data_IF_622619234228
#
_entry.id   IF_622619234228
#
_cell.length_a   1.000
_cell.length_b   1.000
_cell.length_c   1.000
_cell.angle_alpha   90.00
_cell.angle_beta   90.00
_cell.angle_gamma   90.00
#
_symmetry.space_group_name_H-M   'P 1'
#
loop_
_entity.id
_entity.type
_entity.pdbx_description
1 polymer ?
#
# COMPACT_ATOMS: atom_id res chain seq x y z
N UNK A 1 17.57 -12.75 -23.46
CA UNK A 1 18.52 -12.39 -22.63
C UNK A 1 18.14 -11.29 -22.06
N UNK A 2 17.74 -11.23 -20.96
CA UNK A 2 17.23 -10.13 -19.80
C UNK A 2 18.96 -9.19 -19.55
N UNK A 3 18.96 -8.34 -20.13
CA UNK A 3 20.17 -7.38 -19.42
C UNK A 3 20.21 -7.07 -17.90
N UNK A 4 21.09 -7.56 -16.89
CA UNK A 4 21.66 -7.62 -16.07
C UNK A 4 22.11 -6.15 -15.82
N UNK A 5 21.29 -4.89 -16.01
CA UNK A 5 22.24 -4.09 -15.73
C UNK A 5 23.03 -3.66 -14.63
N UNK A 6 24.45 -3.36 -14.71
CA UNK A 6 25.38 -3.47 -13.43
C UNK A 6 24.56 -3.10 -11.97
N UNK A 7 24.80 -4.13 -11.87
CA UNK A 7 24.33 -4.08 -9.82
C UNK A 7 24.88 -2.91 -9.54
N UNK A 8 23.82 -1.86 -8.68
CA UNK A 8 24.40 -0.47 -8.21
C UNK A 8 25.32 -1.24 -6.95
N UNK A 9 26.85 -0.53 -7.03
CA UNK A 9 27.52 -0.29 -6.03
C UNK A 9 26.65 0.38 -4.43
N UNK A 10 26.56 -0.69 -3.90
CA UNK A 10 25.96 -0.63 -2.58
C UNK A 10 26.85 -0.07 -0.79
N UNK A 11 28.32 0.01 -1.54
CA UNK A 11 29.00 0.26 -0.20
C UNK A 11 28.95 1.58 0.29
N UNK A 12 28.09 2.62 -0.58
CA UNK A 12 27.89 4.24 -0.13
C UNK A 12 26.90 3.93 1.17
N UNK A 13 25.86 3.63 0.55
CA UNK A 13 24.57 3.35 1.05
C UNK A 13 25.02 2.53 2.46
N UNK A 14 25.68 1.32 2.68
CA UNK A 14 26.14 0.51 3.79
C UNK A 14 27.23 1.51 4.81
N UNK A 15 28.14 2.47 3.92
CA UNK A 15 28.70 3.09 4.78
C UNK A 15 28.01 4.41 5.50
N UNK A 16 26.88 4.81 5.02
CA UNK A 16 25.95 6.04 5.74
C UNK A 16 25.03 5.51 6.69
N UNK A 17 24.42 4.14 6.83
CA UNK A 17 24.02 3.11 7.82
C UNK A 17 24.80 3.19 9.09
N UNK A 18 25.93 2.29 8.75
CA UNK A 18 27.07 2.42 9.55
C UNK A 18 27.28 4.08 10.96
N UNK A 19 27.59 4.61 9.58
CA UNK A 19 27.94 6.55 10.36
C UNK A 19 26.53 6.77 11.11
N UNK A 20 25.43 6.27 10.32
CA UNK A 20 24.16 7.05 11.31
C UNK A 20 24.33 6.37 12.53
N UNK A 21 24.32 4.76 12.61
CA UNK A 21 24.47 4.01 14.05
C UNK A 21 25.59 4.87 14.77
N UNK A 22 26.48 4.81 14.39
CA UNK A 22 27.92 5.27 15.26
C UNK A 22 27.37 6.19 16.06
N UNK A 23 26.87 7.36 14.94
CA UNK A 23 26.71 9.15 15.83
C UNK A 23 25.16 8.87 16.37
N UNK A 24 24.29 7.72 16.41
CA UNK A 24 23.35 8.21 16.66
C UNK A 24 23.60 7.50 18.62
N UNK A 25 24.81 6.64 18.96
CA UNK A 25 25.62 6.31 19.79
C UNK A 25 26.30 7.38 20.37
N UNK A 26 26.84 8.43 19.81
CA UNK A 26 27.98 9.17 20.41
C UNK A 26 29.11 9.23 19.75
N UNK A 27 29.47 7.90 19.31
CA UNK A 27 30.92 7.03 19.11
C UNK A 27 31.20 8.33 18.23
N UNK A 28 32.81 8.22 18.18
CA UNK A 28 33.43 9.18 17.06
C UNK A 28 33.95 8.14 16.42
N UNK A 29 34.47 8.70 14.69
CA UNK A 29 35.17 7.23 14.40
C UNK A 29 36.57 6.69 14.89
N UNK A 30 37.19 7.35 15.97
CA UNK A 30 38.41 6.57 16.52
C UNK A 30 37.85 5.74 17.56
N UNK A 31 36.75 6.02 18.22
CA UNK A 31 35.81 5.03 18.96
C UNK A 31 35.27 3.37 18.42
N UNK A 32 34.81 3.76 17.33
CA UNK A 32 34.50 2.36 16.43
C UNK A 32 35.33 1.67 15.98
N UNK A 33 36.47 2.30 15.49
CA UNK A 33 37.80 1.79 15.22
C UNK A 33 38.35 1.06 16.37
N UNK A 34 38.54 1.34 17.42
CA UNK A 34 39.35 0.92 18.68
C UNK A 34 38.16 -0.75 19.13
N UNK A 35 36.73 -0.08 19.11
CA UNK A 35 36.59 -1.39 19.33
C UNK A 35 36.36 -2.90 17.95
N UNK A 36 36.25 -2.69 16.64
CA UNK A 36 36.63 -3.40 15.59
C UNK A 36 37.88 -3.29 15.26
N UNK A 37 39.13 -3.21 16.14
CA UNK A 37 40.65 -3.05 16.13
C UNK A 37 41.03 -2.44 14.84
N UNK A 38 40.23 -1.21 14.17
CA UNK A 38 40.71 -0.76 13.00
C UNK A 38 41.41 0.37 13.14
N UNK A 39 42.09 1.23 12.37
CA UNK A 39 42.00 3.06 12.45
C UNK A 39 40.73 3.50 12.33
N UNK A 40 41.00 4.69 12.53
CA UNK A 40 39.98 5.84 12.34
C UNK A 40 40.17 5.92 10.91
N UNK A 41 41.18 6.06 9.92
CA UNK A 41 41.69 5.94 8.99
C UNK A 41 40.77 5.32 7.81
N UNK A 42 40.46 3.70 8.23
CA UNK A 42 39.54 2.93 8.18
C UNK A 42 38.48 2.88 7.88
N UNK A 43 37.91 3.15 9.28
CA UNK A 43 36.18 3.66 9.56
C UNK A 43 35.81 4.57 8.54
N UNK A 44 36.45 5.50 8.51
CA UNK A 44 36.12 6.71 7.14
C UNK A 44 35.97 6.28 6.08
N UNK A 45 37.10 5.31 5.42
CA UNK A 45 36.69 4.66 3.98
C UNK A 45 35.38 4.16 4.57
N UNK A 46 35.05 3.46 5.23
CA UNK A 46 34.15 2.37 5.47
C UNK A 46 33.15 3.15 4.68
N UNK A 47 32.78 4.52 5.50
CA UNK A 47 31.52 4.93 5.55
C UNK A 47 31.81 6.01 4.99
N UNK A 48 32.37 6.05 4.02
CA UNK A 48 32.44 6.85 2.94
C UNK A 48 32.36 5.67 1.80
N UNK A 49 32.21 4.16 1.68
CA UNK A 49 32.03 3.18 1.00
C UNK A 49 33.24 3.14 -0.07
N UNK A 50 34.40 3.90 0.13
CA UNK A 50 35.69 3.53 -0.54
C UNK A 50 36.58 2.48 -0.36
N UNK A 51 36.40 1.45 0.51
CA UNK A 51 36.60 0.55 0.55
C UNK A 51 35.46 -0.42 0.88
N UNK A 52 35.25 -1.44 0.14
CA UNK A 52 34.35 -2.71 0.26
C UNK A 52 33.97 -3.30 1.46
N UNK A 53 33.64 -3.34 2.36
CA UNK A 53 33.30 -4.54 3.25
C UNK A 53 33.06 -6.00 3.37
N UNK A 54 33.91 -6.53 4.25
CA UNK A 54 33.97 -8.02 3.74
C UNK A 54 33.17 -7.96 4.88
N UNK A 55 32.49 -9.46 4.95
CA UNK A 55 31.19 -9.96 5.54
C UNK A 55 31.45 -9.94 7.52
N UNK A 56 33.03 -10.46 7.53
CA UNK A 56 33.63 -10.27 8.80
C UNK A 56 33.30 -9.16 9.53
N UNK A 57 34.07 -8.20 8.81
CA UNK A 57 33.90 -7.03 9.27
C UNK A 57 32.71 -6.17 9.17
N UNK A 58 31.71 -6.40 8.39
CA UNK A 58 30.05 -6.01 8.97
C UNK A 58 29.95 -6.33 10.21
N UNK A 59 30.09 -7.91 10.28
CA UNK A 59 29.72 -8.19 11.61
C UNK A 59 30.24 -7.58 12.85
N UNK A 60 31.62 -7.83 12.70
CA UNK A 60 32.30 -6.83 14.00
C UNK A 60 31.57 -5.89 13.57
N UNK A 61 31.43 -4.89 12.88
CA UNK A 61 30.44 -3.29 13.32
C UNK A 61 28.90 -3.50 13.87
N UNK A 62 28.42 -4.36 13.02
CA UNK A 62 27.19 -4.54 13.66
C UNK A 62 27.20 -4.82 15.48
N UNK A 63 27.84 -5.57 15.40
CA UNK A 63 28.05 -5.91 17.12
C UNK A 63 28.68 -5.10 17.94
N UNK A 64 29.85 -4.18 17.65
CA UNK A 64 30.28 -3.05 18.15
C UNK A 64 28.82 -2.18 17.98
N UNK A 65 27.98 -2.09 17.78
CA UNK A 65 27.19 -0.56 17.21
C UNK A 65 25.74 -1.21 18.03
N UNK A 66 25.48 -2.49 18.16
CA UNK A 66 24.60 -2.86 19.17
C UNK A 66 22.99 -3.35 18.12
N UNK A 67 23.38 -3.22 17.14
CA UNK A 67 22.47 -3.66 16.02
C UNK A 67 22.55 -4.73 15.02
N UNK A 68 21.41 -5.14 14.38
CA UNK A 68 21.30 -6.55 13.70
C UNK A 68 21.88 -6.16 12.66
N UNK A 69 22.57 -6.85 11.66
CA UNK A 69 23.15 -6.98 10.31
C UNK A 69 22.74 -6.56 9.19
N UNK A 70 21.06 -6.82 9.34
CA UNK A 70 20.33 -6.65 8.20
C UNK A 70 19.91 -5.17 8.25
N UNK A 71 20.12 -4.50 9.55
CA UNK A 71 19.82 -2.90 9.62
C UNK A 71 21.23 -1.85 9.15
N UNK A 72 22.55 -2.54 9.42
CA UNK A 72 23.42 -1.97 8.23
C UNK A 72 23.42 -2.19 6.57
N UNK A 73 22.99 -3.85 6.31
CA UNK A 73 22.85 -3.88 4.81
C UNK A 73 21.10 -3.34 4.62
N UNK A 74 20.66 -2.50 5.30
CA UNK A 74 19.10 -1.82 4.58
C UNK A 74 20.06 -0.74 3.02
N UNK A 75 19.29 -1.19 2.19
CA UNK A 75 19.27 -0.24 0.82
C UNK A 75 18.27 0.19 1.57
N UNK A 76 17.68 1.50 1.11
CA UNK A 76 16.08 1.86 0.73
C UNK A 76 15.60 0.94 -0.22
N UNK A 77 14.62 0.28 -0.76
CA UNK A 77 13.66 0.11 -2.07
C UNK A 77 14.16 1.15 -3.04
N UNK A 78 14.59 1.53 -4.28
CA UNK A 78 14.53 2.63 -5.08
C UNK A 78 13.55 2.96 -4.83
N UNK A 79 12.81 3.84 -4.43
CA UNK A 79 12.10 5.12 -4.38
C UNK A 79 10.79 4.86 -5.47
N UNK A 80 9.86 4.21 -4.73
CA UNK A 80 9.18 3.47 -5.66
C UNK A 80 8.31 4.28 -7.08
N UNK A 81 8.71 3.04 -8.29
CA UNK A 81 8.59 4.39 -9.79
C UNK A 81 7.09 4.98 -9.41
N UNK A 82 7.25 6.12 -9.71
CA UNK A 82 6.01 7.24 -9.67
C UNK A 82 4.93 6.20 -10.77
N UNK A 83 4.04 5.40 -11.17
CA UNK A 83 3.86 5.28 -12.63
C UNK A 83 3.65 5.60 -13.48
N UNK A 84 4.20 5.48 -14.58
CA UNK A 84 4.09 6.52 -15.70
C UNK A 84 2.78 6.05 -16.12
N UNK A 85 1.84 7.29 -16.84
CA UNK A 85 0.51 6.83 -17.25
C UNK A 85 0.32 5.84 -18.22
N UNK A 86 1.25 5.22 -18.29
CA UNK A 86 0.57 3.97 -19.20
C UNK A 86 0.86 2.76 -18.44
N UNK A 87 1.24 3.20 -16.76
CA UNK A 87 1.13 1.70 -15.82
C UNK A 87 -0.42 1.99 -14.79
N UNK A 88 -1.30 3.17 -15.44
CA UNK A 88 -2.45 3.20 -14.76
C UNK A 88 -3.06 2.47 -15.43
N UNK A 89 -4.01 1.45 -14.79
CA UNK A 89 -4.77 0.52 -15.39
C UNK A 89 -5.98 1.46 -16.24
N UNK A 90 -6.11 0.90 -17.28
CA UNK A 90 -7.46 1.58 -18.34
C UNK A 90 -8.82 2.24 -17.26
N UNK A 91 -9.39 1.17 -16.37
CA UNK A 91 -10.53 1.24 -15.60
C UNK A 91 -10.26 2.68 -14.60
N UNK A 92 -8.76 3.41 -14.51
CA UNK A 92 -8.50 4.25 -13.50
C UNK A 92 -8.00 5.50 -14.42
N UNK A 93 -8.07 5.42 -15.68
CA UNK A 93 -7.53 6.33 -16.68
C UNK A 93 -8.39 7.35 -16.99
N UNK A 94 -8.45 8.75 -16.62
CA UNK A 94 -9.35 9.64 -17.06
C UNK A 94 -10.19 9.91 -16.07
N UNK A 95 -10.48 9.28 -14.78
CA UNK A 95 -11.30 9.09 -14.03
C UNK A 95 -11.08 9.19 -12.62
N UNK A 96 -11.20 10.22 -11.59
CA UNK A 96 -10.82 10.38 -10.57
C UNK A 96 -11.74 10.19 -8.95
N UNK A 97 -13.10 10.56 -9.69
CA UNK A 97 -14.55 9.97 -8.97
C UNK A 97 -15.22 8.93 -9.70
N UNK A 98 -14.98 8.15 -8.26
CA UNK A 98 -15.75 6.62 -8.30
C UNK A 98 -16.48 6.54 -7.32
N UNK A 99 -17.98 5.99 -7.70
CA UNK A 99 -19.21 5.83 -7.14
C UNK A 99 -19.02 4.34 -6.76
N UNK A 100 -18.77 3.50 -5.14
CA UNK A 100 -18.69 2.66 -4.81
C UNK A 100 -19.76 2.35 -3.75
N UNK A 101 -20.67 1.24 -4.15
CA UNK A 101 -21.78 0.60 -3.95
C UNK A 101 -21.51 -1.21 -2.96
N UNK A 102 -22.13 -1.50 -1.58
CA UNK A 102 -22.36 -2.92 -1.05
C UNK A 102 -23.61 -2.96 -0.65
N UNK A 103 -23.98 -4.00 -0.63
CA UNK A 103 -25.03 -4.41 0.05
C UNK A 103 -24.99 -5.00 1.72
N UNK A 104 -25.35 -4.26 2.62
CA UNK A 104 -25.08 -5.22 3.77
C UNK A 104 -26.35 -5.53 4.21
N UNK A 105 -26.16 -6.55 4.15
CA UNK A 105 -27.38 -7.80 4.87
C UNK A 105 -27.91 -7.61 6.05
N UNK A 106 -27.64 -6.92 7.02
CA UNK A 106 -27.58 -6.93 8.49
C UNK A 106 -28.71 -6.26 8.22
N UNK A 107 -28.61 -4.62 7.66
CA UNK A 107 -30.00 -3.47 7.98
C UNK A 107 -30.60 -3.97 6.73
N UNK A 108 -30.33 -4.93 5.62
CA UNK A 108 -31.06 -4.77 4.67
C UNK A 108 -31.00 -3.45 3.62
N UNK A 109 -29.60 -3.24 3.37
CA UNK A 109 -29.17 -1.67 3.29
C UNK A 109 -28.24 -1.41 2.21
N UNK A 110 -28.20 -0.77 0.99
CA UNK A 110 -28.10 -0.86 -0.55
C UNK A 110 -26.93 0.28 0.39
N UNK A 111 -25.67 0.70 0.25
CA UNK A 111 -25.07 1.65 0.96
C UNK A 111 -24.19 2.31 -0.46
N UNK A 112 -24.25 3.24 -0.76
CA UNK A 112 -23.44 4.38 -1.86
C UNK A 112 -22.43 4.75 -1.03
N UNK A 113 -21.25 4.91 -1.29
CA UNK A 113 -20.59 5.89 -1.17
C UNK A 113 -19.65 6.18 -2.26
N UNK A 114 -18.91 7.93 -2.00
CA UNK A 114 -17.87 8.14 -3.38
C UNK A 114 -16.13 8.44 -3.05
N UNK A 115 -15.50 7.83 -3.87
CA UNK A 115 -14.05 7.40 -3.95
C UNK A 115 -13.77 8.34 -4.51
N UNK A 116 -12.92 9.52 -4.31
CA UNK A 116 -11.81 10.32 -4.94
C UNK A 116 -10.68 10.40 -4.81
N UNK A 117 -9.81 10.48 -6.34
CA UNK A 117 -8.34 9.54 -6.03
C UNK A 117 -7.68 11.13 -6.82
N UNK A 118 -6.60 11.93 -6.15
CA UNK A 118 -6.31 12.39 -6.23
C UNK A 118 -5.13 12.54 -7.21
N UNK A 119 -4.93 12.67 -8.81
CA UNK A 119 -4.49 12.40 -9.91
C UNK A 119 -2.42 12.66 -9.31
N UNK A 120 -2.34 13.50 -8.83
CA UNK A 120 -1.07 13.64 -8.52
C UNK A 120 -0.37 13.26 -7.60
N UNK A 121 0.46 12.25 -7.67
CA UNK A 121 0.92 11.33 -6.81
C UNK A 121 2.01 12.44 -5.55
N UNK A 122 2.26 11.94 -4.47
CA UNK A 122 3.11 12.88 -3.84
C UNK A 122 4.73 12.52 -4.38
N UNK A 123 5.81 13.73 -3.83
CA UNK A 123 6.94 13.89 -4.42
C UNK A 123 7.48 12.21 -3.57
N UNK A 124 8.14 11.85 -5.05
CA UNK A 124 8.86 10.37 -4.20
C UNK A 124 8.15 9.42 -4.04
N UNK A 125 6.52 9.58 -3.66
CA UNK A 125 5.89 8.00 -3.98
C UNK A 125 5.30 7.41 -4.85
N UNK A 126 4.77 5.77 -5.02
CA UNK A 126 4.58 5.04 -6.19
C UNK A 126 2.99 5.24 -5.73
N UNK A 127 2.47 5.98 -4.79
CA UNK A 127 1.09 5.53 -4.41
C UNK A 127 0.18 6.95 -4.46
N UNK A 128 -1.18 6.84 -5.08
CA UNK A 128 -1.95 7.98 -5.35
C UNK A 128 -3.00 8.17 -4.30
N UNK A 129 -2.79 9.59 -3.76
CA UNK A 129 -3.57 9.87 -2.36
C UNK A 129 -5.43 9.37 -2.93
N UNK A 130 -5.86 8.73 -1.62
CA UNK A 130 -7.31 8.35 -2.10
C UNK A 130 -8.22 8.85 -1.06
N UNK A 131 -9.34 9.21 -1.25
CA UNK A 131 -10.84 9.45 -0.19
C UNK A 131 -11.57 8.41 -0.24
N UNK A 132 -12.63 7.72 0.52
CA UNK A 132 -13.55 7.64 0.64
C UNK A 132 -14.26 8.42 1.27
N UNK A 133 -15.48 8.20 1.14
CA UNK A 133 -17.02 9.52 1.93
C UNK A 133 -17.63 8.44 1.69
N UNK A 134 -17.79 7.77 2.76
CA UNK A 134 -18.62 6.85 3.04
C UNK A 134 -20.13 6.34 3.75
N UNK A 135 -20.93 6.03 2.89
CA UNK A 135 -22.54 5.88 2.98
C UNK A 135 -23.34 7.41 3.14
N UNK A 136 -23.11 8.01 1.60
CA UNK A 136 -23.45 9.25 1.29
C UNK A 136 -24.88 9.40 1.09
N UNK A 137 -25.56 10.41 1.44
CA UNK A 137 -27.18 10.65 0.81
C UNK A 137 -27.25 11.31 -0.26
N UNK A 138 -26.27 12.09 -0.31
CA UNK A 138 -26.36 12.57 -2.17
C UNK A 138 -24.85 12.42 -2.57
N UNK A 139 -24.73 11.65 -3.46
CA UNK A 139 -23.34 11.63 -4.22
C UNK A 139 -22.93 13.07 -4.95
N UNK A 140 -23.56 14.08 -5.03
CA UNK A 140 -23.66 15.72 -5.48
C UNK A 140 -22.28 16.15 -4.15
N UNK A 141 -23.41 15.92 -2.90
CA UNK A 141 -22.87 16.14 -1.73
C UNK A 141 -22.21 15.46 -0.59
N UNK A 142 -21.28 14.69 -1.54
CA UNK A 142 -20.62 13.88 -0.32
C UNK A 142 -19.78 13.81 0.48
N UNK A 143 -19.53 15.03 0.59
CA UNK A 143 -18.74 15.18 1.98
C UNK A 143 -19.56 15.43 2.87
N UNK A 144 -20.55 15.61 3.07
CA UNK A 144 -21.78 15.52 3.40
C UNK A 144 -22.23 13.79 3.94
N UNK A 145 -21.22 12.98 4.20
CA UNK A 145 -21.15 11.33 4.75
C UNK A 145 -20.95 11.48 6.13
N UNK A 146 -21.28 9.28 6.15
CA UNK A 146 -21.51 9.37 7.51
C UNK A 146 -19.65 9.23 8.36
N UNK A 147 -18.72 8.55 7.03
CA UNK A 147 -17.38 8.71 7.76
C UNK A 147 -16.67 8.78 6.27
N UNK A 148 -15.05 9.39 7.04
CA UNK A 148 -14.23 9.53 5.76
C UNK A 148 -13.26 8.64 6.01
N UNK A 149 -13.16 7.97 5.04
CA UNK A 149 -11.27 7.74 5.08
C UNK A 149 -10.43 7.95 3.86
N UNK A 150 -9.34 7.93 4.84
CA UNK A 150 -8.17 8.41 4.05
C UNK A 150 -6.95 7.65 3.49
N UNK A 151 -6.34 7.97 2.59
CA UNK A 151 -5.22 6.73 2.51
C UNK A 151 -4.66 6.77 1.02
N UNK A 152 -4.16 5.53 0.48
CA UNK A 152 -3.56 5.41 -0.52
C UNK A 152 -3.86 4.11 -1.44
N UNK A 153 -3.73 4.64 -3.38
CA UNK A 153 -4.45 3.74 -3.93
C UNK A 153 -2.73 3.26 -4.94
N UNK A 154 -2.55 2.30 -4.38
CA UNK A 154 -1.38 1.37 -5.25
C UNK A 154 -2.14 0.42 -6.15
N UNK A 155 -1.23 0.84 -7.51
CA UNK A 155 -1.31 -0.08 -8.81
C UNK A 155 -0.27 -1.26 -9.26
N UNK A 156 -1.04 -2.57 -9.39
CA UNK A 156 -0.15 -3.57 -9.38
C UNK A 156 -0.94 -4.12 -10.85
N UNK A 157 0.17 -5.04 -11.44
CA UNK A 157 -0.09 -5.41 -13.22
C UNK A 157 -1.74 -5.81 -13.03
N UNK A 158 -2.11 -6.63 -12.10
CA UNK A 158 -3.41 -7.31 -12.00
C UNK A 158 -4.55 -6.36 -11.30
N UNK A 159 -4.21 -6.29 -10.57
CA UNK A 159 -5.02 -5.84 -9.11
C UNK A 159 -4.78 -4.01 -8.74
N UNK A 160 -5.60 -3.51 -8.77
CA UNK A 160 -5.30 -2.15 -7.62
C UNK A 160 -5.69 -2.31 -6.30
N UNK A 161 -5.04 -1.66 -5.25
CA UNK A 161 -5.66 -1.95 -3.69
C UNK A 161 -5.36 -0.53 -3.48
N UNK A 162 -6.72 -0.03 -2.63
CA UNK A 162 -6.92 1.16 -1.35
C UNK A 162 -6.20 0.85 -0.26
N UNK A 163 -5.35 1.22 0.60
CA UNK A 163 -5.18 1.16 2.02
C UNK A 163 -5.83 2.14 2.79
N UNK A 164 -7.12 2.50 3.13
CA UNK A 164 -7.35 3.65 3.84
C UNK A 164 -7.90 3.71 5.62
N UNK A 165 -7.71 4.57 5.85
CA UNK A 165 -7.93 4.53 7.48
C UNK A 165 -9.22 5.52 8.11
N UNK A 166 -10.01 5.29 8.69
CA UNK A 166 -11.14 6.62 9.42
C UNK A 166 -10.76 7.23 9.92
N UNK A 167 -11.05 8.95 9.45
CA UNK A 167 -10.06 9.99 10.32
C UNK A 167 -10.47 10.34 11.60
N UNK A 168 -11.68 9.41 12.14
CA UNK A 168 -12.16 9.66 13.64
C UNK A 168 -11.73 8.16 14.19
N UNK A 169 -11.58 7.37 13.38
CA UNK A 169 -11.28 6.42 14.67
C UNK A 169 -10.10 5.44 14.25
N UNK A 170 -8.80 5.18 13.98
CA UNK A 170 -7.39 5.01 14.14
C UNK A 170 -7.62 3.11 14.29
N UNK A 171 -8.16 2.85 14.97
CA UNK A 171 -8.37 1.20 14.65
C UNK A 171 -9.19 0.93 13.34
N UNK A 172 -10.10 1.86 12.64
CA UNK A 172 -10.97 1.67 11.55
C UNK A 172 -10.11 1.66 10.09
N UNK A 173 -9.50 0.83 10.05
CA UNK A 173 -8.72 0.28 8.40
C UNK A 173 -9.44 -0.81 7.34
N UNK A 174 -9.77 -0.30 5.97
CA UNK A 174 -10.35 -0.63 5.55
C UNK A 174 -9.39 -0.94 4.20
N UNK A 175 -9.27 -2.07 3.04
CA UNK A 175 -8.57 -2.37 2.03
C UNK A 175 -9.80 -2.24 1.26
N UNK A 176 -10.28 -2.18 0.15
CA UNK A 176 -10.43 -2.25 -0.89
C UNK A 176 -9.37 -2.76 -2.45
N UNK A 177 -9.98 -4.10 -3.10
CA UNK A 177 -9.09 -4.52 -4.15
C UNK A 177 -9.84 -4.65 -5.24
N UNK A 178 -9.32 -4.20 -6.17
CA UNK A 178 -10.31 -4.48 -7.34
C UNK A 178 -9.41 -5.14 -8.77
N UNK A 179 -10.14 -6.29 -9.07
CA UNK A 179 -9.22 -6.85 -9.99
C UNK A 179 -8.93 -5.51 -11.64
N UNK A 180 -7.74 -5.31 -12.12
CA UNK A 180 -7.56 -4.23 -12.85
C UNK A 180 -7.40 -5.59 -14.44
N UNK A 181 -7.82 -5.95 -14.95
CA UNK A 181 -8.10 -6.59 -16.32
C UNK A 181 -7.94 -5.26 -17.29
N UNK A 182 -7.23 -5.71 -18.35
CA UNK A 182 -6.52 -4.86 -19.43
C UNK A 182 -8.12 -4.09 -20.25
N UNK A 183 -9.18 -4.22 -19.78
CA UNK A 183 -10.64 -4.03 -20.41
C UNK A 183 -10.76 -2.60 -19.57
N UNK A 184 -11.11 -1.44 -20.62
CA UNK A 184 -11.61 -0.21 -19.75
C UNK A 184 -13.63 -0.77 -19.77
N UNK A 185 -13.69 -1.08 -18.61
CA UNK A 185 -14.95 -1.29 -17.98
C UNK A 185 -15.31 0.21 -17.55
N UNK A 186 -16.51 0.34 -17.53
CA UNK A 186 -17.71 1.22 -16.77
C UNK A 186 -17.52 1.29 -15.74
N UNK A 187 -17.53 -0.34 -14.73
CA UNK A 187 -17.55 -0.81 -13.83
C UNK A 187 -16.84 -1.86 -13.37
N UNK A 188 -16.85 -1.92 -12.44
CA UNK A 188 -15.78 -3.39 -12.02
C UNK A 188 -16.34 -3.94 -10.41
N UNK A 189 -16.44 -5.36 -10.51
CA UNK A 189 -16.43 -6.03 -9.23
C UNK A 189 -15.25 -5.99 -8.59
N UNK A 190 -15.20 -5.90 -7.10
CA UNK A 190 -14.03 -5.74 -6.21
C UNK A 190 -14.35 -6.07 -4.72
N UNK A 191 -13.29 -6.16 -3.79
CA UNK A 191 -13.25 -6.87 -2.39
C UNK A 191 -12.80 -5.95 -1.96
N UNK A 192 -13.97 -5.38 -0.97
CA UNK A 192 -14.11 -4.65 0.77
C UNK A 192 -13.47 -5.72 2.11
N UNK A 193 -12.34 -5.30 2.30
CA UNK A 193 -11.97 -6.17 3.42
C UNK A 193 -11.99 -4.81 4.35
N UNK A 194 -12.08 -4.79 5.85
CA UNK A 194 -12.07 -3.86 7.07
C UNK A 194 -12.85 -4.69 8.65
N UNK A 195 -12.78 -4.02 9.18
CA UNK A 195 -13.44 -4.10 10.58
C UNK A 195 -14.67 -3.17 10.22
N UNK A 196 -15.82 -4.26 11.11
CA UNK A 196 -17.54 -3.61 11.15
C UNK A 196 -17.15 -2.73 13.03
N UNK A 197 -18.00 -2.15 12.65
CA UNK A 197 -18.35 -0.82 14.00
C UNK A 197 -19.24 -1.97 14.55
N UNK A 198 -20.15 -2.67 14.18
CA UNK A 198 -21.41 -2.98 15.07
C UNK A 198 -22.06 -4.39 14.62
N UNK A 199 -21.48 -5.76 14.91
CA UNK A 199 -20.61 -5.83 16.17
C UNK A 199 -19.37 -5.58 15.44
N UNK A 200 -18.40 -5.06 16.76
CA UNK A 200 -16.90 -5.26 15.79
C UNK A 200 -16.49 -6.58 16.04
N UNK A 201 -16.19 -6.80 14.62
CA UNK A 201 -15.73 -7.83 13.66
C UNK A 201 -14.83 -7.73 12.62
N UNK A 202 -14.21 -8.28 11.93
CA UNK A 202 -13.51 -8.33 10.49
C UNK A 202 -14.77 -8.72 9.31
N UNK A 203 -14.66 -8.00 8.67
CA UNK A 203 -15.72 -8.33 7.62
C UNK A 203 -15.47 -7.78 6.33
N UNK A 204 -15.66 -8.67 4.82
CA UNK A 204 -15.84 -8.40 3.72
C UNK A 204 -17.02 -8.87 3.30
N UNK A 205 -16.44 -7.17 1.99
CA UNK A 205 -18.11 -7.28 1.30
C UNK A 205 -17.61 -7.49 -0.27
N UNK A 206 -18.66 -8.00 -1.02
CA UNK A 206 -18.80 -7.77 -2.57
C UNK A 206 -18.99 -6.51 -2.90
N UNK A 207 -17.91 -5.25 -3.50
CA UNK A 207 -18.88 -4.37 -3.42
C UNK A 207 -18.34 -4.11 -5.46
N UNK A 208 -19.30 -2.95 -6.10
CA UNK A 208 -19.66 -2.70 -7.53
C UNK A 208 -18.46 -1.15 -7.22
N UNK A 209 -17.68 -0.82 -8.13
CA UNK A 209 -16.64 0.29 -8.11
C UNK A 209 -17.75 1.06 -9.45
N UNK A 210 -18.29 1.95 -9.78
CA UNK A 210 -18.35 2.11 -11.16
C UNK A 210 -17.94 4.07 -11.24
N UNK A 211 -17.60 4.51 -12.28
CA UNK A 211 -17.27 5.58 -13.20
C UNK A 211 -18.40 6.41 -13.45
N UNK A 212 -19.81 5.46 -13.25
CA UNK A 212 -20.91 6.71 -13.62
C UNK A 212 -21.83 6.21 -12.48
N UNK A 213 -22.20 7.30 -11.82
CA UNK A 213 -23.68 6.72 -10.74
C UNK A 213 -24.68 5.91 -11.06
N UNK A 214 -25.06 4.84 -10.33
CA UNK A 214 -25.98 3.71 -10.71
C UNK A 214 -27.81 4.03 -9.77
N UNK A 215 -28.22 3.66 -10.37
CA UNK A 215 -29.66 3.76 -9.98
C UNK A 215 -29.49 2.96 -8.65
N UNK A 216 -30.04 3.07 -7.61
CA UNK A 216 -30.24 2.19 -6.77
C UNK A 216 -31.58 1.36 -5.88
N UNK A 217 -31.58 0.38 -7.08
CA UNK A 217 -32.32 -0.35 -7.76
C UNK A 217 -32.22 -1.79 -7.09
N UNK A 218 -33.46 -2.79 -7.47
CA UNK A 218 -33.00 -4.38 -7.22
C UNK A 218 -32.19 -5.42 -7.91
N UNK A 219 -31.98 -4.47 -9.44
CA UNK A 219 -31.01 -5.39 -10.20
C UNK A 219 -29.47 -4.92 -9.28
N UNK A 220 -29.24 -3.54 -9.18
CA UNK A 220 -27.76 -4.02 -8.44
C UNK A 220 -28.00 -4.48 -7.04
N UNK A 221 -29.01 -4.20 -6.02
CA UNK A 221 -28.54 -5.03 -4.91
C UNK A 221 -28.67 -6.76 -5.61
N UNK A 222 -29.07 -7.05 -6.47
CA UNK A 222 -29.29 -8.41 -6.52
C UNK A 222 -27.59 -9.04 -7.33
N UNK A 223 -27.02 -7.79 -7.94
CA UNK A 223 -25.71 -8.06 -8.30
C UNK A 223 -24.58 -8.21 -6.85
N UNK A 224 -24.88 -7.30 -5.79
CA UNK A 224 -23.94 -7.42 -4.78
C UNK A 224 -24.27 -8.42 -3.75
N UNK A 225 -25.40 -8.77 -3.70
CA UNK A 225 -25.89 -9.97 -2.60
C UNK A 225 -24.86 -11.13 -3.41
N UNK A 226 -24.43 -12.06 -2.29
CA UNK A 226 -23.58 -13.61 -2.14
C UNK A 226 -24.73 -14.47 -2.88
N UNK A 227 -24.50 -14.67 -4.48
CA UNK A 227 -24.86 -15.23 -4.94
C UNK A 227 -25.20 -17.06 -4.61
N UNK A 228 -26.07 -18.29 -4.68
CA UNK A 228 -25.72 -19.43 -4.68
C UNK A 228 -23.84 -19.95 -5.14
N UNK A 229 -24.01 -19.23 -6.54
CA UNK A 229 -22.39 -19.63 -7.50
C UNK A 229 -21.45 -19.34 -6.39
N UNK A 230 -21.51 -17.75 -5.78
CA UNK A 230 -20.76 -16.94 -4.83
C UNK A 230 -20.14 -18.00 -3.52
N UNK A 231 -21.38 -18.89 -3.06
CA UNK A 231 -21.10 -19.86 -1.93
C UNK A 231 -20.36 -21.10 -2.67
N UNK A 232 -21.13 -21.96 -3.80
CA UNK A 232 -20.33 -22.64 -4.25
C UNK A 232 -18.93 -22.81 -4.42
N UNK A 233 -18.58 -21.68 -4.89
CA UNK A 233 -16.83 -21.01 -5.13
C UNK A 233 -16.35 -20.81 -4.02
N UNK A 234 -16.53 -20.58 -2.89
CA UNK A 234 -16.32 -20.16 -1.50
C UNK A 234 -16.54 -21.29 -0.90
N UNK A 235 -16.76 -22.32 -0.83
CA UNK A 235 -17.00 -23.67 -0.63
C UNK A 235 -16.00 -24.83 -0.85
N UNK A 236 -16.02 -24.48 -2.36
CA UNK A 236 -14.81 -25.45 -3.03
C UNK A 236 -13.28 -24.74 -3.01
N UNK A 237 -13.07 -23.71 -2.84
CA UNK A 237 -11.91 -23.06 -2.66
C UNK A 237 -11.53 -22.75 -1.31
N UNK A 238 -12.36 -23.00 -0.54
CA UNK A 238 -12.56 -22.72 0.82
C UNK A 238 -11.95 -21.34 1.52
N UNK A 239 -12.24 -20.28 0.63
CA UNK A 239 -11.54 -18.70 -0.01
C UNK A 239 -12.63 -17.90 -0.18
N UNK A 240 -13.31 -16.51 0.25
CA UNK A 240 -13.82 -15.55 -0.12
C UNK A 240 -12.81 -14.97 -1.16
N UNK A 241 -13.49 -15.03 -2.17
CA UNK A 241 -13.63 -14.61 -3.45
C UNK A 241 -14.54 -14.05 -4.03
N UNK A 242 -14.57 -13.09 -4.65
CA UNK A 242 -15.38 -11.89 -5.73
C UNK A 242 -15.37 -12.21 -7.07
N UNK A 243 -16.14 -12.86 -7.77
CA UNK A 243 -16.22 -13.28 -9.59
C UNK A 243 -17.57 -12.45 -10.24
#
# INVERSE_FOLDING_TARGET
>A
MTNLGANPDISPIIGDNIRFFRKRLKLTQSDLGSLINKGKATVAKYESGQIILDVQTLYEIARALGVNLEQLLYVPAPTARVPSQAEIPAFFQDTYKFYVYFYDGRNKKLTESVMVINPIPREGEASLEAKLFYNVEDAERYQLCEFTFVGTLQHYDVISIFTLQNKSMAMEELKISIPTTYNDAEEKFGHFAGISSRPLMPVTFKILVSKVKKVPDSTLVKQLKISKYDLQMIKFYNMFIVT
#
